data_IF_101752520394
#
_entry.id   IF_101752520394
#
_cell.length_a   1.000
_cell.length_b   1.000
_cell.length_c   1.000
_cell.angle_alpha   90.00
_cell.angle_beta   90.00
_cell.angle_gamma   90.00
#
_symmetry.space_group_name_H-M   'P 1'
#
loop_
_entity.id
_entity.type
_entity.pdbx_description
1 polymer ?
#
# COMPACT_ATOMS: atom_id res chain seq x y z
N UNK A 1 6.74 2.29 36.45
CA UNK A 1 8.34 2.23 37.45
C UNK A 1 8.39 3.28 38.11
N UNK A 2 8.62 3.40 39.01
CA UNK A 2 9.06 4.94 40.07
C UNK A 2 9.86 5.70 39.69
N UNK A 3 10.01 7.18 39.94
CA UNK A 3 10.99 7.64 39.51
C UNK A 3 12.32 7.32 40.75
N UNK A 4 12.02 6.97 41.63
CA UNK A 4 13.09 6.47 42.77
C UNK A 4 14.18 5.18 42.35
N UNK A 5 13.64 4.49 41.13
CA UNK A 5 13.94 3.32 40.12
C UNK A 5 14.68 3.78 39.91
N UNK A 6 14.60 4.62 38.98
CA UNK A 6 15.18 5.32 37.86
C UNK A 6 16.76 6.49 38.70
N UNK A 7 16.04 6.83 39.64
CA UNK A 7 17.42 7.24 40.57
C UNK A 7 18.32 5.98 40.92
N UNK A 8 18.26 5.55 41.36
CA UNK A 8 18.24 4.36 42.00
C UNK A 8 19.57 3.52 41.09
N UNK A 9 18.79 3.13 39.93
CA UNK A 9 19.77 2.27 38.44
C UNK A 9 20.97 3.50 37.74
N UNK A 10 20.52 4.85 37.85
CA UNK A 10 21.56 5.22 37.22
C UNK A 10 22.37 6.00 38.09
N UNK A 11 22.13 6.08 39.77
CA UNK A 11 23.40 6.36 40.97
C UNK A 11 23.97 4.51 40.85
N UNK A 12 23.26 3.27 40.48
CA UNK A 12 24.28 2.31 40.86
C UNK A 12 25.17 2.10 39.44
N UNK A 13 24.90 2.09 38.66
CA UNK A 13 25.21 2.19 37.40
C UNK A 13 26.25 3.65 37.07
N UNK A 14 25.98 4.39 37.56
CA UNK A 14 27.35 5.37 37.79
C UNK A 14 28.28 4.96 39.50
N UNK A 15 28.50 4.59 39.82
CA UNK A 15 28.95 3.63 41.33
C UNK A 15 29.50 2.34 40.95
N UNK A 16 29.54 1.83 40.19
CA UNK A 16 28.93 0.21 40.51
C UNK A 16 30.90 -0.13 40.54
N UNK A 17 30.74 -0.67 41.86
CA UNK A 17 31.80 -1.27 42.06
C UNK A 17 32.35 -2.60 41.47
N UNK A 18 31.15 -3.36 40.58
CA UNK A 18 31.24 -4.34 40.01
C UNK A 18 31.58 -4.56 38.75
N UNK A 19 32.76 -5.12 38.04
CA UNK A 19 32.83 -4.75 36.77
C UNK A 19 32.02 -5.78 36.02
N UNK A 20 30.99 -5.96 34.64
CA UNK A 20 30.30 -6.21 34.14
C UNK A 20 30.48 -7.64 34.15
N UNK A 21 31.87 -8.35 33.90
CA UNK A 21 32.24 -9.27 34.11
C UNK A 21 31.89 -10.17 35.21
N UNK A 22 32.05 -9.97 36.58
CA UNK A 22 31.84 -9.80 37.87
C UNK A 22 30.43 -9.77 38.06
N UNK A 23 29.85 -9.46 37.16
CA UNK A 23 27.86 -9.37 36.74
C UNK A 23 27.41 -11.01 36.20
N UNK A 24 28.37 -11.25 35.08
CA UNK A 24 27.61 -11.67 34.01
C UNK A 24 28.13 -13.42 34.65
N UNK A 25 29.48 -13.17 34.80
CA UNK A 25 30.07 -14.63 35.04
C UNK A 25 29.62 -15.92 36.33
N UNK A 26 28.80 -15.16 37.09
CA UNK A 26 27.76 -16.35 37.92
C UNK A 26 26.96 -16.37 37.32
N UNK A 27 26.09 -15.99 36.76
CA UNK A 27 24.88 -16.05 35.75
C UNK A 27 25.41 -16.74 34.83
N UNK A 28 26.11 -17.00 34.07
CA UNK A 28 26.69 -17.79 32.86
C UNK A 28 27.12 -19.06 33.39
N UNK A 29 28.07 -18.85 34.47
CA UNK A 29 28.12 -20.55 35.00
C UNK A 29 26.71 -21.12 35.55
N UNK A 30 25.80 -20.86 36.37
CA UNK A 30 25.03 -21.12 36.59
C UNK A 30 23.93 -21.67 35.39
N UNK A 31 24.08 -20.61 34.31
CA UNK A 31 23.24 -21.24 32.97
C UNK A 31 23.65 -22.35 32.58
N UNK A 32 25.37 -22.66 32.70
CA UNK A 32 26.07 -23.67 31.93
C UNK A 32 25.59 -25.10 32.44
N UNK A 33 25.49 -24.62 34.18
CA UNK A 33 25.40 -25.99 35.27
C UNK A 33 23.68 -26.57 35.00
N UNK A 34 22.80 -25.83 34.27
CA UNK A 34 21.57 -26.11 34.20
C UNK A 34 21.73 -27.06 32.66
N UNK A 35 22.23 -26.20 31.82
CA UNK A 35 21.97 -26.23 30.14
C UNK A 35 22.79 -27.95 29.93
N UNK A 36 22.37 -28.71 29.62
CA UNK A 36 23.09 -30.07 28.72
C UNK A 36 23.95 -30.06 28.80
N UNK A 37 25.14 -30.61 28.84
CA UNK A 37 26.52 -30.39 28.26
C UNK A 37 25.89 -30.90 26.78
N UNK A 38 25.78 -30.27 25.50
CA UNK A 38 25.60 -30.55 24.16
C UNK A 38 27.38 -30.12 23.76
N UNK A 39 28.03 -31.11 23.97
CA UNK A 39 29.50 -31.83 23.10
C UNK A 39 28.37 -31.72 21.17
N UNK A 40 28.11 -30.73 20.60
CA UNK A 40 27.78 -30.83 19.27
C UNK A 40 29.18 -30.59 18.77
N UNK A 41 29.27 -31.87 18.12
CA UNK A 41 30.61 -32.13 17.23
C UNK A 41 30.14 -31.02 15.99
N UNK A 42 31.76 -30.15 16.15
CA UNK A 42 31.37 -29.26 14.59
C UNK A 42 30.75 -29.20 13.73
N UNK A 43 30.82 -31.12 13.39
CA UNK A 43 30.60 -31.08 12.12
C UNK A 43 28.92 -31.56 12.43
N UNK A 44 28.44 -31.16 13.03
CA UNK A 44 26.77 -31.30 13.08
C UNK A 44 26.01 -30.46 12.50
N UNK A 45 26.40 -29.26 12.23
CA UNK A 45 25.72 -28.43 11.50
C UNK A 45 25.30 -28.97 10.08
N UNK A 46 25.95 -29.86 9.92
CA UNK A 46 25.89 -30.57 8.44
C UNK A 46 24.34 -31.52 8.52
N UNK A 47 24.50 -32.19 9.78
CA UNK A 47 23.39 -33.46 9.63
C UNK A 47 21.93 -33.27 10.71
N UNK A 48 22.12 -31.93 10.59
CA UNK A 48 20.82 -31.20 11.81
C UNK A 48 19.07 -31.94 11.09
N UNK A 49 19.26 -31.74 9.43
CA UNK A 49 18.08 -32.05 8.71
C UNK A 49 18.22 -33.86 8.85
N UNK A 50 19.12 -34.43 8.68
CA UNK A 50 18.74 -35.94 9.09
C UNK A 50 18.63 -36.59 10.34
N UNK A 51 19.29 -35.78 11.09
CA UNK A 51 18.77 -35.58 13.13
C UNK A 51 17.27 -35.43 13.04
N UNK A 52 16.61 -34.62 12.31
CA UNK A 52 15.63 -33.86 12.50
C UNK A 52 14.35 -34.87 11.75
N UNK A 53 15.25 -35.95 10.64
CA UNK A 53 14.03 -36.15 9.77
C UNK A 53 14.00 -37.83 10.23
N UNK A 54 15.41 -38.48 10.86
CA UNK A 54 15.07 -39.63 11.94
C UNK A 54 14.22 -39.36 13.40
N UNK A 55 13.96 -38.52 13.56
CA UNK A 55 13.26 -37.67 15.33
C UNK A 55 11.96 -37.74 14.76
N UNK A 56 11.77 -37.20 13.09
CA UNK A 56 10.18 -37.64 12.62
C UNK A 56 9.67 -39.12 12.46
N UNK A 57 10.59 -39.47 11.83
CA UNK A 57 10.85 -40.85 11.23
C UNK A 57 10.32 -42.05 12.18
N UNK A 58 10.01 -41.87 13.92
CA UNK A 58 9.52 -42.79 14.55
C UNK A 58 8.16 -43.37 13.77
N UNK A 59 7.54 -44.52 14.01
CA UNK A 59 6.69 -45.21 13.23
C UNK A 59 5.28 -44.55 13.82
N UNK A 60 5.42 -44.48 15.10
CA UNK A 60 4.36 -44.00 15.55
C UNK A 60 3.85 -42.60 15.40
N UNK A 61 4.75 -41.24 14.98
CA UNK A 61 4.19 -40.32 14.44
C UNK A 61 4.27 -40.32 12.88
N UNK A 62 4.60 -41.07 12.38
CA UNK A 62 4.43 -41.21 11.11
C UNK A 62 2.73 -41.94 10.53
N UNK A 63 2.07 -42.60 11.31
CA UNK A 63 0.87 -42.90 11.54
C UNK A 63 0.19 -41.40 12.05
N UNK A 64 -0.04 -40.66 12.89
CA UNK A 64 -0.53 -39.55 12.80
C UNK A 64 -0.27 -38.57 12.06
N UNK A 65 0.81 -38.55 11.29
CA UNK A 65 1.12 -37.69 10.22
C UNK A 65 0.39 -37.78 9.14
N UNK A 66 0.23 -39.02 8.52
CA UNK A 66 -0.76 -39.77 7.32
C UNK A 66 -2.07 -39.42 7.78
N UNK A 67 -2.70 -39.66 8.86
CA UNK A 67 -4.04 -38.89 9.49
C UNK A 67 -4.37 -37.69 9.21
N UNK A 68 -3.27 -36.71 9.56
CA UNK A 68 -3.37 -35.89 9.89
C UNK A 68 -2.98 -34.76 8.26
N UNK A 69 -2.57 -35.45 7.11
CA UNK A 69 -2.50 -35.23 5.94
C UNK A 69 -3.68 -35.27 5.43
N UNK A 70 -4.44 -37.23 5.27
CA UNK A 70 -5.54 -36.92 4.73
C UNK A 70 -6.50 -36.18 5.29
N UNK A 71 -6.89 -35.73 6.63
CA UNK A 71 -7.87 -34.31 6.91
C UNK A 71 -7.39 -33.40 6.74
N UNK A 72 -5.97 -32.81 6.40
CA UNK A 72 -6.00 -31.51 5.54
C UNK A 72 -5.99 -31.72 4.09
N UNK A 73 -5.82 -32.59 3.88
CA UNK A 73 -6.25 -32.89 2.20
C UNK A 73 -7.72 -32.76 1.46
N UNK A 74 -8.34 -33.59 2.30
CA UNK A 74 -9.82 -32.58 2.35
C UNK A 74 -10.13 -32.14 2.48
N UNK A 75 -9.82 -30.80 3.59
CA UNK A 75 -9.92 -29.58 4.03
C UNK A 75 -9.71 -28.52 2.55
N UNK A 76 -8.39 -28.75 2.34
CA UNK A 76 -7.81 -28.07 1.34
C UNK A 76 -8.84 -28.45 -0.26
N UNK A 77 -9.61 -29.47 -0.57
CA UNK A 77 -10.39 -30.14 -1.22
C UNK A 77 -11.70 -28.95 -1.24
N UNK A 78 -12.09 -29.41 -0.03
CA UNK A 78 -13.54 -28.43 0.60
C UNK A 78 -13.21 -27.24 -0.41
N UNK A 79 -11.71 -26.17 0.50
CA UNK A 79 -11.84 -24.91 0.09
C UNK A 79 -11.56 -24.64 -1.12
N UNK A 80 -10.37 -25.52 -1.81
CA UNK A 80 -10.35 -25.50 -3.24
C UNK A 80 -11.64 -25.79 -4.21
N UNK A 81 -12.79 -26.44 -3.83
CA UNK A 81 -14.35 -26.81 -4.38
C UNK A 81 -15.55 -25.00 -3.96
N UNK A 82 -15.23 -24.84 -3.01
CA UNK A 82 -15.78 -23.56 -2.31
C UNK A 82 -15.68 -22.35 -3.04
N UNK A 83 -14.06 -22.03 -3.31
CA UNK A 83 -13.64 -21.00 -4.08
C UNK A 83 -13.46 -21.12 -5.71
N UNK A 84 -13.27 -22.23 -6.15
CA UNK A 84 -14.02 -22.22 -7.44
C UNK A 84 -15.28 -21.71 -7.72
N UNK A 85 -16.46 -22.44 -6.96
CA UNK A 85 -17.56 -22.04 -6.52
C UNK A 85 -18.23 -20.79 -6.99
N UNK A 86 -17.54 -20.12 -6.04
CA UNK A 86 -17.31 -18.63 -5.62
C UNK A 86 -16.53 -17.90 -6.81
N UNK A 87 -15.68 -18.64 -7.40
CA UNK A 87 -14.87 -17.62 -8.65
C UNK A 87 -16.31 -17.84 -9.50
N UNK A 88 -16.77 -18.99 -9.86
CA UNK A 88 -17.66 -19.11 -11.41
C UNK A 88 -18.96 -18.39 -11.06
N UNK A 89 -19.82 -18.38 -9.71
CA UNK A 89 -20.59 -17.28 -9.70
C UNK A 89 -20.13 -16.01 -9.76
N UNK A 90 -19.22 -15.37 -9.43
CA UNK A 90 -18.72 -14.15 -9.18
C UNK A 90 -18.25 -13.91 -10.81
N UNK A 91 -18.09 -14.55 -11.74
CA UNK A 91 -17.91 -14.23 -13.09
C UNK A 91 -19.22 -14.25 -13.94
N UNK A 92 -19.83 -15.00 -13.83
CA UNK A 92 -21.60 -15.28 -14.15
C UNK A 92 -22.33 -13.99 -14.23
N UNK A 93 -21.83 -13.65 -12.90
CA UNK A 93 -22.66 -11.88 -12.67
C UNK A 93 -21.80 -11.09 -12.95
N UNK A 94 -20.83 -10.89 -13.17
CA UNK A 94 -19.83 -9.73 -13.66
C UNK A 94 -20.12 -9.75 -15.57
N UNK A 95 -20.45 -10.79 -15.93
CA UNK A 95 -20.38 -10.73 -16.72
C UNK A 95 -22.11 -10.65 -17.60
N UNK A 96 -22.69 -10.83 -16.86
CA UNK A 96 -24.58 -10.58 -16.81
C UNK A 96 -24.16 -8.98 -16.63
N UNK A 97 -23.82 -8.38 -15.33
CA UNK A 97 -23.08 -6.85 -15.37
C UNK A 97 -23.10 -6.29 -16.68
N UNK A 98 -22.02 -6.89 -17.05
CA UNK A 98 -20.51 -6.46 -18.34
C UNK A 98 -21.85 -6.22 -19.50
N UNK A 99 -22.58 -7.43 -20.14
CA UNK A 99 -23.52 -6.92 -21.30
C UNK A 99 -24.67 -6.10 -20.97
N UNK A 100 -24.67 -5.98 -19.37
CA UNK A 100 -26.05 -4.88 -19.53
C UNK A 100 -24.99 -3.54 -19.36
N UNK A 101 -23.96 -3.31 -19.04
CA UNK A 101 -23.49 -1.96 -19.40
C UNK A 101 -23.08 -1.75 -21.05
N UNK A 102 -22.35 -2.57 -21.27
CA UNK A 102 -22.06 -2.58 -22.80
C UNK A 102 -23.73 -2.22 -23.81
N UNK A 103 -24.32 -2.35 -23.42
CA UNK A 103 -25.68 -2.38 -23.94
C UNK A 103 -25.95 -0.71 -23.37
N UNK A 104 -25.87 -0.50 -22.39
CA UNK A 104 -26.14 1.14 -21.93
C UNK A 104 -24.91 1.99 -22.78
N UNK A 105 -23.51 1.52 -22.58
CA UNK A 105 -22.64 2.21 -23.50
C UNK A 105 -23.23 2.19 -25.01
N UNK A 106 -23.74 1.22 -25.65
CA UNK A 106 -24.31 1.51 -27.15
C UNK A 106 -24.96 2.23 -26.90
N UNK A 107 -26.38 2.52 -26.03
CA UNK A 107 -27.11 3.15 -25.77
C UNK A 107 -27.00 4.90 -25.83
N UNK A 108 -25.96 4.98 -25.06
CA UNK A 108 -25.50 6.57 -25.07
C UNK A 108 -24.39 7.40 -26.35
N UNK A 109 -24.11 6.07 -26.60
CA UNK A 109 -23.20 5.89 -27.71
C UNK A 109 -24.14 6.37 -28.84
N UNK A 110 -25.37 6.28 -28.99
CA UNK A 110 -26.86 6.33 -29.95
C UNK A 110 -27.25 7.14 -29.82
N UNK A 111 -27.29 8.36 -28.48
CA UNK A 111 -27.90 9.32 -28.17
C UNK A 111 -27.33 10.20 -28.68
N UNK A 112 -25.49 10.02 -28.58
CA UNK A 112 -24.69 10.79 -28.82
C UNK A 112 -24.50 11.27 -30.18
N UNK A 113 -24.47 10.24 -30.73
CA UNK A 113 -24.37 10.29 -32.16
C UNK A 113 -25.89 10.87 -33.03
N UNK A 114 -26.90 10.78 -32.54
CA UNK A 114 -28.27 11.16 -33.00
C UNK A 114 -28.00 12.58 -32.44
N UNK A 115 -27.44 13.02 -31.17
CA UNK A 115 -27.61 14.41 -30.98
C UNK A 115 -26.52 15.34 -31.83
N UNK A 116 -25.27 14.88 -32.31
CA UNK A 116 -24.36 15.24 -33.01
C UNK A 116 -25.57 15.23 -34.79
N UNK A 117 -25.88 14.29 -35.24
CA UNK A 117 -26.45 14.68 -36.26
C UNK A 117 -27.52 15.31 -36.32
N UNK A 118 -28.41 15.53 -35.34
CA UNK A 118 -29.27 16.36 -34.80
C UNK A 118 -28.88 18.18 -35.39
N UNK A 119 -27.80 18.30 -34.51
CA UNK A 119 -26.94 19.53 -34.24
C UNK A 119 -26.18 19.56 -35.97
N UNK A 120 -25.71 18.82 -36.35
CA UNK A 120 -25.03 18.96 -37.67
C UNK A 120 -26.27 19.75 -38.65
N UNK A 121 -27.45 18.69 -38.42
CA UNK A 121 -28.80 19.41 -39.10
C UNK A 121 -29.36 20.55 -39.23
N UNK A 122 -29.26 21.21 -37.92
CA UNK A 122 -29.46 22.26 -37.59
C UNK A 122 -28.46 23.47 -37.90
N UNK A 123 -27.23 22.95 -38.35
CA UNK A 123 -25.94 24.09 -38.57
C UNK A 123 -25.96 23.83 -39.74
N UNK A 124 -26.41 22.72 -40.63
CA UNK A 124 -26.52 22.82 -42.08
C UNK A 124 -27.82 23.60 -42.87
N UNK A 125 -28.77 23.34 -41.82
CA UNK A 125 -29.99 23.44 -42.17
C UNK A 125 -30.09 25.44 -41.94
N UNK A 126 -29.59 26.12 -41.32
CA UNK A 126 -29.98 27.62 -40.51
C UNK A 126 -28.62 28.67 -40.72
N UNK A 127 -28.56 29.06 -41.75
CA UNK A 127 -27.78 30.37 -42.43
C UNK A 127 -28.64 30.69 -43.27
N UNK A 128 -29.60 31.38 -43.02
CA UNK A 128 -30.86 32.26 -43.70
C UNK A 128 -31.49 32.93 -42.44
N UNK A 129 -31.00 33.83 -42.18
CA UNK A 129 -31.51 35.14 -41.63
C UNK A 129 -32.85 35.25 -41.02
N UNK A 130 -32.91 34.64 -39.69
CA UNK A 130 -34.41 35.48 -39.37
C UNK A 130 -34.38 34.65 -37.66
N UNK A 131 -33.34 34.25 -36.58
CA UNK A 131 -33.83 34.16 -35.39
C UNK A 131 -33.09 34.93 -34.35
N UNK A 132 -33.14 36.44 -34.82
CA UNK A 132 -32.22 36.89 -33.83
C UNK A 132 -33.30 37.56 -32.59
N UNK A 133 -34.70 37.44 -32.77
CA UNK A 133 -35.98 37.99 -32.12
C UNK A 133 -36.85 36.82 -30.77
N UNK A 134 -36.12 36.40 -30.45
CA UNK A 134 -37.24 35.24 -29.83
C UNK A 134 -36.65 34.36 -28.46
N UNK A 135 -34.96 34.72 -28.14
CA UNK A 135 -34.99 34.09 -26.68
C UNK A 135 -33.61 35.23 -26.41
N UNK A 136 -34.19 35.65 -25.67
CA UNK A 136 -33.29 36.29 -24.12
C UNK A 136 -32.24 35.77 -24.08
N UNK A 137 -30.60 35.68 -25.15
CA UNK A 137 -29.18 35.91 -25.18
C UNK A 137 -28.81 36.96 -25.03
N UNK A 138 -29.33 38.30 -24.27
CA UNK A 138 -28.74 39.68 -24.05
C UNK A 138 -28.70 39.89 -22.58
N UNK A 139 -27.75 39.43 -22.22
CA UNK A 139 -27.63 39.97 -20.81
C UNK A 139 -27.78 41.76 -20.56
N UNK A 140 -28.85 42.39 -19.81
CA UNK A 140 -29.38 43.60 -19.69
C UNK A 140 -28.53 44.14 -18.72
N UNK A 141 -28.10 43.70 -17.67
CA UNK A 141 -27.29 43.97 -16.56
C UNK A 141 -26.23 43.63 -15.98
N UNK A 142 -25.07 44.07 -15.16
CA UNK A 142 -23.90 43.79 -14.73
C UNK A 142 -23.73 42.81 -13.61
N UNK A 143 -25.26 43.02 -13.18
CA UNK A 143 -25.79 42.07 -12.24
C UNK A 143 -26.47 40.68 -12.62
N UNK A 144 -26.70 40.77 -13.66
CA UNK A 144 -27.13 39.51 -14.68
C UNK A 144 -26.02 38.48 -14.89
N UNK A 145 -24.88 39.19 -15.47
CA UNK A 145 -23.21 39.08 -15.67
C UNK A 145 -22.71 38.24 -14.90
N UNK A 146 -23.10 38.79 -13.55
CA UNK A 146 -22.59 38.36 -12.30
C UNK A 146 -22.85 36.83 -12.10
N UNK A 147 -24.15 36.97 -11.62
CA UNK A 147 -25.31 36.10 -11.74
C UNK A 147 -25.11 34.84 -12.11
N UNK A 148 -25.06 34.61 -13.78
CA UNK A 148 -24.77 33.86 -14.87
C UNK A 148 -23.18 33.16 -14.32
N UNK A 149 -22.35 34.29 -14.37
CA UNK A 149 -21.13 34.03 -13.87
C UNK A 149 -21.02 32.72 -12.70
N UNK A 150 -21.54 33.13 -11.93
CA UNK A 150 -21.63 32.39 -10.37
C UNK A 150 -22.29 31.51 -10.75
N UNK A 151 -23.16 31.01 -11.47
CA UNK A 151 -24.07 29.97 -11.65
C UNK A 151 -23.35 29.13 -12.84
N UNK A 152 -22.24 29.20 -13.53
CA UNK A 152 -21.46 28.37 -14.61
C UNK A 152 -20.66 27.81 -13.32
N UNK A 153 -20.15 28.85 -12.78
CA UNK A 153 -18.91 27.88 -11.84
C UNK A 153 -19.36 26.86 -10.94
N UNK A 154 -20.79 27.55 -10.26
CA UNK A 154 -21.32 26.21 -9.21
C UNK A 154 -21.64 25.03 -10.41
N UNK A 155 -22.48 25.11 -11.49
CA UNK A 155 -22.80 24.13 -12.69
C UNK A 155 -21.51 23.34 -12.99
N UNK A 156 -19.97 23.87 -12.95
CA UNK A 156 -19.14 23.36 -13.13
C UNK A 156 -19.04 22.33 -12.15
N UNK A 157 -18.75 22.59 -11.16
CA UNK A 157 -18.49 21.99 -9.45
C UNK A 157 -19.00 20.94 -9.18
N UNK A 158 -20.50 20.88 -9.98
CA UNK A 158 -21.54 20.27 -9.54
C UNK A 158 -22.06 18.90 -10.73
N UNK A 159 -21.87 19.31 -11.78
CA UNK A 159 -21.93 18.52 -13.16
C UNK A 159 -21.26 17.08 -12.61
N UNK A 160 -22.07 15.67 -12.99
CA UNK A 160 -21.73 15.00 -12.64
C UNK A 160 -20.31 14.48 -13.58
N UNK A 161 -20.28 14.69 -15.41
CA UNK A 161 -19.35 14.63 -16.32
C UNK A 161 -17.98 15.88 -15.78
N UNK A 162 -18.04 16.54 -15.30
CA UNK A 162 -16.75 17.41 -14.47
C UNK A 162 -16.21 17.10 -13.93
N UNK A 163 -17.07 16.89 -12.96
CA UNK A 163 -16.03 15.81 -11.52
C UNK A 163 -15.83 14.53 -12.11
N UNK A 164 -16.24 13.87 -12.80
CA UNK A 164 -16.27 12.63 -13.34
C UNK A 164 -14.43 12.67 -13.75
N UNK A 165 -14.36 13.64 -15.27
CA UNK A 165 -13.28 14.09 -15.53
C UNK A 165 -11.48 14.48 -14.74
N UNK A 166 -12.33 15.31 -13.47
CA UNK A 166 -11.25 15.62 -12.79
C UNK A 166 -10.93 14.79 -11.19
N UNK A 167 -12.07 13.61 -11.05
CA UNK A 167 -11.82 12.29 -10.62
C UNK A 167 -11.33 10.79 -11.25
N UNK A 168 -10.98 11.19 -12.44
CA UNK A 168 -10.52 9.76 -13.16
C UNK A 168 -9.42 9.15 -12.07
N UNK A 169 -9.83 7.97 -11.91
CA UNK A 169 -8.56 7.35 -11.12
C UNK A 169 -8.18 6.98 -12.36
N UNK A 170 -6.53 7.04 -11.89
CA UNK A 170 -5.44 6.67 -12.34
C UNK A 170 -4.88 4.85 -12.00
N UNK A 171 -5.60 3.92 -12.82
CA UNK A 171 -5.30 2.51 -12.07
C UNK A 171 -3.99 2.34 -13.06
N UNK A 172 -2.73 2.16 -12.33
CA UNK A 172 -1.55 1.77 -12.75
C UNK A 172 -2.03 0.16 -13.38
N UNK A 173 -0.85 0.14 -14.72
CA UNK A 173 -1.24 -0.59 -15.69
C UNK A 173 -1.05 -2.36 -14.75
N UNK A 174 -2.21 -3.20 -14.64
CA UNK A 174 -1.51 -4.41 -14.08
C UNK A 174 -0.90 -5.35 -14.76
N UNK A 175 0.04 -5.56 -13.77
CA UNK A 175 1.21 -6.74 -14.39
C UNK A 175 0.60 -7.83 -15.59
N UNK A 176 1.34 -7.65 -16.34
CA UNK A 176 1.00 -8.34 -18.06
C UNK A 176 1.24 -9.50 -17.37
N UNK A 177 0.09 -10.83 -17.92
CA UNK A 177 0.40 -12.28 -17.74
C UNK A 177 1.53 -12.49 -18.75
N UNK A 178 1.95 -11.80 -20.04
CA UNK A 178 2.48 -12.10 -21.10
C UNK A 178 3.79 -11.23 -20.94
N UNK A 179 3.75 -10.26 -20.79
CA UNK A 179 5.18 -9.61 -20.56
C UNK A 179 5.75 -9.20 -19.17
N UNK A 180 6.34 -10.38 -18.40
CA UNK A 180 7.54 -10.29 -17.14
C UNK A 180 6.53 -10.34 -15.86
N UNK A 181 7.13 -11.27 -15.63
CA UNK A 181 7.54 -11.94 -13.72
C UNK A 181 7.87 -10.72 -13.34
N UNK A 182 7.17 -10.18 -12.83
CA UNK A 182 8.62 -9.14 -11.94
C UNK A 182 9.18 -9.49 -10.72
N UNK A 183 10.54 -9.89 -11.09
CA UNK A 183 10.59 -10.35 -9.53
C UNK A 183 10.92 -9.38 -8.32
N UNK A 184 9.55 -10.29 -8.09
CA UNK A 184 8.92 -9.77 -6.42
C UNK A 184 9.90 -10.30 -5.61
N UNK A 185 11.40 -9.61 -5.09
CA UNK A 185 12.17 -10.25 -3.78
C UNK A 185 10.98 -10.16 -2.74
N UNK A 186 10.32 -11.53 -2.19
CA UNK A 186 9.71 -11.29 -0.68
C UNK A 186 10.76 -10.76 0.20
N UNK A 187 10.38 -9.86 0.84
CA UNK A 187 10.81 -9.25 1.96
C UNK A 187 10.63 -9.83 3.07
N UNK A 188 10.77 -10.87 3.88
CA UNK A 188 10.33 -11.18 4.68
C UNK A 188 10.78 -11.15 6.09
N UNK A 189 11.86 -10.02 6.11
CA UNK A 189 12.32 -9.64 7.44
C UNK A 189 11.45 -8.94 7.89
N UNK A 190 10.13 -8.31 7.53
CA UNK A 190 8.62 -7.85 8.24
C UNK A 190 9.25 -6.35 8.71
N UNK A 191 10.54 -5.89 8.35
CA UNK A 191 11.07 -4.67 8.86
C UNK A 191 12.42 -4.97 9.68
N UNK A 192 12.78 -6.17 10.32
CA UNK A 192 13.52 -6.72 11.20
C UNK A 192 14.82 -5.73 11.29
N UNK A 193 15.03 -4.81 12.37
CA UNK A 193 16.40 -4.20 12.53
C UNK A 193 16.93 -4.94 13.30
N UNK A 194 18.21 -5.64 12.45
CA UNK A 194 19.31 -6.27 13.42
C UNK A 194 19.86 -5.53 14.05
N UNK A 195 20.47 -4.33 14.38
CA UNK A 195 21.21 -3.35 14.62
C UNK A 195 20.46 -2.00 14.30
N UNK A 196 19.94 -1.54 15.52
CA UNK A 196 18.91 -0.52 16.01
C UNK A 196 19.86 0.54 16.26
N UNK A 197 20.85 0.37 16.91
CA UNK A 197 21.68 1.23 17.25
C UNK A 197 22.39 1.88 16.25
N UNK A 198 22.91 1.13 15.09
CA UNK A 198 23.20 1.67 13.72
C UNK A 198 22.26 2.47 12.90
N UNK A 199 20.96 1.57 12.99
CA UNK A 199 20.11 2.19 11.80
C UNK A 199 19.25 3.62 12.34
N UNK A 200 19.45 3.67 13.70
CA UNK A 200 19.17 4.81 14.10
C UNK A 200 20.29 6.24 14.87
N UNK A 201 21.75 5.62 14.34
CA UNK A 201 22.54 6.52 14.98
C UNK A 201 22.48 8.28 14.00
N UNK A 202 22.09 8.52 14.94
CA UNK A 202 21.84 10.42 14.21
C UNK A 202 23.37 11.09 13.67
N UNK A 203 24.44 9.95 13.58
CA UNK A 203 26.03 10.37 12.66
C UNK A 203 25.77 9.61 11.46
N UNK A 204 24.90 9.07 11.24
CA UNK A 204 24.99 8.40 9.67
C UNK A 204 24.95 8.97 9.10
N UNK A 205 25.84 10.32 8.58
CA UNK A 205 25.36 10.69 7.18
C UNK A 205 24.83 11.96 6.95
N UNK A 206 23.26 11.75 6.98
CA UNK A 206 22.21 12.80 6.94
C UNK A 206 22.43 13.76 7.72
N UNK A 207 23.50 13.84 8.64
CA UNK A 207 23.56 15.18 9.32
C UNK A 207 24.67 16.03 8.32
N UNK A 208 25.48 15.39 7.91
CA UNK A 208 26.55 16.23 7.03
C UNK A 208 26.29 17.40 5.58
N UNK A 209 25.68 18.16 6.15
CA UNK A 209 24.82 19.26 5.49
C UNK A 209 26.23 20.46 5.57
N UNK A 210 26.94 20.81 4.20
CA UNK A 210 27.77 21.51 4.06
C UNK A 210 27.28 22.91 4.25
N UNK A 211 27.92 24.09 4.84
CA UNK A 211 27.42 25.24 4.63
C UNK A 211 26.98 25.86 3.74
N UNK A 212 27.93 25.43 2.73
CA UNK A 212 26.67 25.75 1.20
C UNK A 212 24.83 24.86 1.19
N UNK A 213 25.16 24.61 1.43
CA UNK A 213 23.73 23.40 1.06
C UNK A 213 22.70 24.72 2.60
N UNK A 214 22.96 24.60 3.88
CA UNK A 214 22.65 25.58 5.05
C UNK A 214 22.23 26.66 4.29
N UNK A 215 22.92 27.66 3.90
CA UNK A 215 22.44 28.90 3.71
C UNK A 215 21.64 29.37 2.25
N UNK A 216 21.93 28.19 1.62
CA UNK A 216 20.35 27.82 0.72
C UNK A 216 19.46 26.97 0.83
N UNK A 217 19.29 26.41 1.69
CA UNK A 217 18.14 26.20 2.04
C UNK A 217 17.41 27.37 3.04
N UNK A 218 18.27 27.81 4.14
CA UNK A 218 17.75 29.32 4.47
C UNK A 218 17.04 30.09 3.66
N UNK A 219 17.70 30.68 3.00
CA UNK A 219 17.63 31.47 2.17
C UNK A 219 16.34 30.89 0.92
N UNK A 220 15.89 29.84 0.63
CA UNK A 220 14.76 29.04 -0.07
C UNK A 220 14.02 29.13 0.78
N UNK A 221 13.87 28.67 2.24
CA UNK A 221 12.99 28.56 3.35
C UNK A 221 12.34 30.25 3.74
N UNK A 222 13.30 30.81 3.83
CA UNK A 222 12.59 32.16 4.16
C UNK A 222 11.85 32.39 2.62
N UNK A 223 12.16 32.35 1.64
CA UNK A 223 11.32 32.48 0.22
C UNK A 223 10.36 31.59 0.34
N UNK A 224 9.93 30.33 1.12
CA UNK A 224 9.01 29.17 0.73
C UNK A 224 8.90 28.57 2.01
N UNK A 225 8.32 29.39 2.87
CA UNK A 225 7.97 28.87 4.43
C UNK A 225 7.26 27.68 4.57
N UNK A 226 7.84 26.34 5.38
CA UNK A 226 7.32 25.22 5.35
C UNK A 226 7.27 24.36 3.92
N UNK A 227 7.20 24.71 2.87
CA UNK A 227 6.86 24.17 1.58
C UNK A 227 8.49 23.20 0.95
N UNK A 228 8.63 22.60 2.14
CA UNK A 228 9.77 21.56 1.48
C UNK A 228 9.89 20.43 0.25
N UNK A 229 8.48 20.34 -0.48
CA UNK A 229 8.78 20.22 -2.28
C UNK A 229 9.48 21.32 -2.81
N UNK A 230 9.40 22.54 -2.64
CA UNK A 230 9.92 23.41 -3.64
C UNK A 230 11.25 23.63 -3.14
N UNK A 231 11.48 23.71 -1.77
CA UNK A 231 13.29 24.46 -1.43
C UNK A 231 13.98 22.42 -1.07
#
# INVERSE_FOLDING_TARGET
>A
MTEALKKAITARRKYDQQTRNQRVNPILIANLSIAPESERPADAARDVVGDVLRRASTNAKMETQTELRAVLAERFAERQASLSEKTQKLREEYMALHEKWLANCTQIDGVLRAGVMEEAAATTGRTTRRSAANLGDAVRSDLEMEQIIASLGNEELTDPNHLATRNVAVIPDMISVEKGCIEYTFDDTNGLVEDPDSLYDFRSGFHDWTPLEEDIFYNKYAEYPKQFGII
#
